data_IF_774762466076
#
_entry.id   IF_774762466076
#
_cell.length_a   1.000
_cell.length_b   1.000
_cell.length_c   1.000
_cell.angle_alpha   90.00
_cell.angle_beta   90.00
_cell.angle_gamma   90.00
#
_symmetry.space_group_name_H-M   'P 1'
#
loop_
_entity.id
_entity.type
_entity.pdbx_description
1 polymer ?
#
# COMPACT_ATOMS: atom_id res chain seq x y z
N UNK A 1 14.44 8.98 0.27
CA UNK A 1 14.13 10.91 -0.60
C UNK A 1 13.91 12.07 0.16
N UNK A 2 13.05 12.14 0.64
CA UNK A 2 12.42 13.59 1.45
C UNK A 2 13.43 13.80 2.27
N UNK A 3 14.64 13.41 2.93
CA UNK A 3 15.46 13.38 3.98
C UNK A 3 15.08 13.68 5.26
N UNK A 4 13.81 13.14 5.10
CA UNK A 4 13.43 13.09 6.84
C UNK A 4 13.85 12.35 7.96
N UNK A 5 14.13 13.02 9.49
CA UNK A 5 14.42 11.98 10.23
C UNK A 5 13.56 10.91 10.86
N UNK A 6 13.85 10.07 10.97
CA UNK A 6 13.02 9.05 11.37
C UNK A 6 11.78 9.25 12.02
N UNK A 7 11.70 9.82 13.32
CA UNK A 7 11.26 10.35 14.29
C UNK A 7 9.81 11.14 13.11
N UNK A 8 10.74 12.40 12.21
CA UNK A 8 9.68 13.20 11.45
C UNK A 8 8.63 12.13 10.14
N UNK A 9 9.12 11.17 9.38
CA UNK A 9 8.98 9.84 8.81
C UNK A 9 7.78 9.26 9.54
N UNK A 10 7.78 9.32 11.09
CA UNK A 10 6.77 8.48 11.87
C UNK A 10 5.96 9.36 12.14
N UNK A 11 6.39 10.47 12.37
CA UNK A 11 5.24 11.68 13.27
C UNK A 11 4.21 11.92 11.53
N UNK A 12 4.58 11.96 10.56
CA UNK A 12 4.13 11.91 9.19
C UNK A 12 3.00 10.45 8.39
N UNK A 13 3.23 8.99 9.20
CA UNK A 13 2.74 8.56 8.92
C UNK A 13 1.38 8.10 9.80
N UNK A 14 1.10 9.08 11.07
CA UNK A 14 0.20 9.01 12.08
C UNK A 14 -1.17 9.49 11.19
N UNK A 15 -1.22 10.15 10.19
CA UNK A 15 -2.78 10.66 9.54
C UNK A 15 -3.11 9.34 9.45
N UNK A 16 -2.35 8.15 8.46
CA UNK A 16 -3.06 6.88 7.95
C UNK A 16 -3.43 6.37 8.94
N UNK A 17 -2.86 5.93 10.27
CA UNK A 17 -3.21 5.14 10.96
C UNK A 17 -4.52 5.79 11.84
N UNK A 18 -4.73 7.10 12.06
CA UNK A 18 -6.01 8.14 12.45
C UNK A 18 -7.03 7.75 11.74
N UNK A 19 -7.06 7.90 10.50
CA UNK A 19 -7.67 7.75 9.29
C UNK A 19 -7.92 6.27 9.47
N UNK A 20 -7.87 5.18 9.14
CA UNK A 20 -7.91 3.71 9.21
C UNK A 20 -8.23 3.67 10.40
N UNK A 21 -8.20 4.05 11.78
CA UNK A 21 -8.40 3.95 13.15
C UNK A 21 -10.16 4.14 13.25
N UNK A 22 -10.66 5.67 12.41
CA UNK A 22 -11.96 6.13 12.24
C UNK A 22 -12.49 5.47 11.54
N UNK A 23 -11.99 5.27 9.94
CA UNK A 23 -13.27 4.07 8.95
C UNK A 23 -13.41 3.05 9.33
N UNK A 24 -12.55 2.02 10.48
CA UNK A 24 -12.47 0.77 10.74
C UNK A 24 -13.93 0.57 11.32
N UNK A 25 -14.51 1.08 12.86
CA UNK A 25 -15.74 1.03 13.62
C UNK A 25 -17.02 1.51 12.42
N UNK A 26 -16.55 2.68 11.61
CA UNK A 26 -17.55 3.32 10.68
C UNK A 26 -18.35 2.65 9.65
N UNK A 27 -17.52 1.71 8.92
CA UNK A 27 -17.49 0.62 8.29
C UNK A 27 -18.67 -0.24 8.73
N UNK A 28 -18.23 -0.65 9.87
CA UNK A 28 -19.74 -1.74 10.28
C UNK A 28 -20.80 -1.05 10.41
N UNK A 29 -20.63 0.31 11.06
CA UNK A 29 -22.12 1.01 10.63
C UNK A 29 -22.58 1.54 9.61
N UNK A 30 -22.15 1.74 8.56
CA UNK A 30 -22.32 1.88 7.18
C UNK A 30 -22.61 -0.17 6.53
N UNK A 31 -22.12 -0.81 7.08
CA UNK A 31 -22.03 -2.03 6.29
C UNK A 31 -23.47 -2.66 6.74
N UNK A 32 -24.08 -2.48 7.76
CA UNK A 32 -25.58 -2.94 8.63
C UNK A 32 -26.64 -2.07 7.61
N UNK A 33 -26.47 -0.92 6.88
CA UNK A 33 -27.08 -0.42 5.68
C UNK A 33 -27.40 -0.69 4.73
N UNK A 34 -25.98 -0.99 4.12
CA UNK A 34 -25.90 -1.06 2.51
C UNK A 34 -25.17 -2.20 2.22
N UNK A 35 -25.21 -2.75 3.33
CA UNK A 35 -24.30 -4.26 2.80
C UNK A 35 -22.79 -4.65 2.76
N UNK A 36 -22.02 -5.55 3.39
CA UNK A 36 -20.70 -5.98 3.03
C UNK A 36 -20.10 -5.35 1.29
N UNK A 37 -21.24 -6.02 0.83
CA UNK A 37 -20.45 -5.97 -0.91
C UNK A 37 -20.34 -4.69 -1.39
N UNK A 38 -21.25 -3.55 -0.94
CA UNK A 38 -21.11 -1.95 -1.37
C UNK A 38 -19.78 -1.40 -0.79
N UNK A 39 -19.92 -1.66 0.67
CA UNK A 39 -18.68 -0.59 1.48
C UNK A 39 -17.18 -1.53 1.05
N UNK A 40 -17.33 -2.93 0.90
CA UNK A 40 -15.96 -3.44 0.44
C UNK A 40 -15.28 -2.96 -0.95
N UNK A 41 -16.36 -3.03 -2.08
CA UNK A 41 -15.95 -2.55 -3.33
C UNK A 41 -15.64 -0.93 -3.07
N UNK A 42 -16.39 -0.41 -2.62
CA UNK A 42 -16.07 1.04 -2.09
C UNK A 42 -15.01 1.25 -1.67
N UNK A 43 -14.60 0.48 -0.91
CA UNK A 43 -13.18 0.87 0.08
C UNK A 43 -11.85 0.68 -0.67
N UNK A 44 -12.21 -0.67 -1.21
CA UNK A 44 -11.09 -1.11 -2.48
C UNK A 44 -10.95 -0.43 -3.60
N UNK A 45 -12.38 0.26 -3.82
CA UNK A 45 -12.08 1.88 -5.12
C UNK A 45 -11.33 2.61 -4.47
N UNK A 46 -11.33 3.35 -3.19
CA UNK A 46 -10.91 4.24 -2.57
C UNK A 46 -9.22 3.86 -2.22
N UNK A 47 -9.03 2.61 -2.17
CA UNK A 47 -7.57 2.11 -2.13
C UNK A 47 -7.16 2.33 -3.45
N UNK A 48 -7.61 1.88 -4.41
CA UNK A 48 -7.28 2.07 -6.20
C UNK A 48 -6.61 3.30 -6.42
N UNK A 49 -8.09 4.37 -6.27
CA UNK A 49 -8.05 5.68 -6.71
C UNK A 49 -6.12 6.40 -5.75
N UNK A 50 -6.23 6.20 -4.17
CA UNK A 50 -5.15 6.44 -3.34
C UNK A 50 -3.61 6.17 -4.27
N UNK A 51 -3.55 5.03 -4.43
CA UNK A 51 -2.53 3.95 -5.44
C UNK A 51 -2.17 5.20 -6.57
N UNK A 52 -3.35 5.30 -7.49
CA UNK A 52 -3.28 6.24 -8.43
C UNK A 52 -2.76 7.45 -8.13
N UNK A 53 -3.08 8.00 -7.21
CA UNK A 53 -2.79 9.51 -6.84
C UNK A 53 -1.21 9.38 -6.28
N UNK A 54 -0.92 8.54 -5.50
CA UNK A 54 0.43 8.10 -5.03
C UNK A 54 1.76 8.05 -6.07
N UNK A 55 1.03 7.41 -7.24
CA UNK A 55 2.21 7.26 -8.90
C UNK A 55 2.36 8.39 -9.29
N UNK A 56 1.42 9.41 -8.80
CA UNK A 56 1.35 10.97 -9.81
C UNK A 56 2.54 11.41 -8.95
N UNK A 57 3.37 11.03 -7.63
CA UNK A 57 4.17 11.37 -6.92
C UNK A 57 5.25 12.21 -7.13
N UNK A 58 6.01 13.03 -7.06
CA UNK A 58 7.52 13.41 -7.71
C UNK A 58 8.41 13.31 -5.96
N UNK A 59 9.71 13.29 -6.21
CA UNK A 59 10.58 13.49 -5.29
C UNK A 59 10.40 14.10 -4.13
N UNK A 60 9.93 15.81 -4.92
CA UNK A 60 10.04 16.68 -4.41
C UNK A 60 8.54 17.19 -3.86
N UNK A 61 7.33 16.05 -3.89
CA UNK A 61 6.07 16.60 -4.19
C UNK A 61 5.68 16.55 -2.29
N UNK A 62 5.04 18.19 -2.20
CA UNK A 62 4.91 18.62 -0.83
C UNK A 62 4.05 17.71 0.23
N UNK A 63 4.48 17.37 1.33
CA UNK A 63 3.52 16.38 2.63
C UNK A 63 2.20 17.02 2.41
N UNK A 64 1.98 18.12 2.58
CA UNK A 64 0.66 18.88 3.03
C UNK A 64 0.47 18.97 1.46
N UNK A 65 -1.00 18.28 1.01
CA UNK A 65 -1.59 18.44 -0.59
C UNK A 65 -1.22 16.60 -0.83
N UNK A 66 -0.20 16.71 -1.75
CA UNK A 66 -1.16 15.43 -2.49
C UNK A 66 -0.48 14.38 -1.90
N UNK A 67 0.86 14.05 -0.99
CA UNK A 67 1.00 13.03 -0.42
C UNK A 67 0.56 12.50 0.96
N UNK A 68 -0.21 13.82 1.57
CA UNK A 68 -1.30 13.51 2.52
C UNK A 68 -2.68 13.11 2.11
N UNK A 69 -2.93 13.61 0.79
CA UNK A 69 -4.27 13.55 0.45
C UNK A 69 -3.99 11.90 -0.08
N UNK A 70 -3.14 11.23 -0.65
CA UNK A 70 -3.29 10.50 -1.46
C UNK A 70 -3.28 8.69 -0.07
N UNK A 71 -2.37 9.07 0.81
CA UNK A 71 -2.44 8.88 2.06
C UNK A 71 -3.77 8.55 3.07
N UNK A 72 -4.33 9.64 2.85
CA UNK A 72 -5.85 9.48 3.72
C UNK A 72 -6.71 8.73 2.91
N UNK A 73 -7.16 8.91 1.82
CA UNK A 73 -7.48 8.04 0.78
C UNK A 73 -7.55 6.96 0.88
N UNK A 74 -6.11 6.16 0.63
CA UNK A 74 -5.84 4.92 0.81
C UNK A 74 -6.07 4.72 2.25
N UNK A 75 -6.03 5.23 3.36
CA UNK A 75 -6.75 4.92 5.02
C UNK A 75 -8.25 4.67 5.22
N UNK A 76 -8.55 5.61 4.42
CA UNK A 76 -10.09 5.35 4.61
C UNK A 76 -10.46 4.33 3.39
N UNK A 77 -9.81 4.12 2.92
CA UNK A 77 -10.11 3.06 1.50
C UNK A 77 -9.92 1.28 2.48
N UNK A 78 -8.59 1.32 2.93
CA UNK A 78 -8.60 0.36 4.54
C UNK A 78 -9.18 -0.07 5.20
N UNK A 79 -9.47 1.21 5.95
CA UNK A 79 -10.47 1.12 7.26
C UNK A 79 -12.06 0.70 6.55
N UNK A 80 -12.53 0.85 5.59
CA UNK A 80 -13.61 0.68 5.07
C UNK A 80 -13.72 -0.95 4.20
N UNK A 81 -12.31 -1.35 3.97
CA UNK A 81 -12.37 -3.23 3.25
C UNK A 81 -12.06 -3.69 4.44
N UNK A 82 -11.64 -3.64 5.51
CA UNK A 82 -10.63 -4.19 6.64
C UNK A 82 -12.10 -4.76 7.18
N UNK A 83 -12.56 -4.51 8.39
CA UNK A 83 -13.52 -4.76 9.19
C UNK A 83 -14.69 -5.37 8.74
N UNK A 84 -15.69 -4.95 7.65
CA UNK A 84 -16.19 -5.69 7.00
C UNK A 84 -16.03 -7.16 6.35
N UNK A 85 -14.79 -7.12 6.00
CA UNK A 85 -14.21 -8.35 5.20
C UNK A 85 -13.86 -9.31 6.19
N UNK A 86 -13.56 -8.61 7.41
CA UNK A 86 -13.41 -9.97 8.73
C UNK A 86 -14.84 -10.23 8.89
N UNK A 87 -15.69 -9.64 9.52
CA UNK A 87 -17.36 -9.43 9.43
C UNK A 87 -18.11 -10.92 8.76
N UNK A 88 -17.62 -10.86 7.65
CA UNK A 88 -18.21 -11.47 6.67
C UNK A 88 -17.42 -13.07 6.44
N UNK A 89 -16.14 -12.85 6.34
CA UNK A 89 -15.55 -14.68 7.13
C UNK A 89 -16.13 -15.14 8.17
N UNK A 90 -15.87 -14.37 9.20
CA UNK A 90 -17.01 -14.84 10.97
C UNK A 90 -17.87 -14.82 10.64
N UNK A 91 -18.83 -14.53 10.23
CA UNK A 91 -20.77 -14.49 10.09
C UNK A 91 -20.52 -15.44 9.39
N UNK A 92 -19.90 -15.83 8.12
CA UNK A 92 -20.39 -17.22 7.30
C UNK A 92 -20.11 -18.65 8.27
N UNK A 93 -19.63 -18.14 9.28
CA UNK A 93 -19.26 -20.11 9.97
C UNK A 93 -20.57 -20.07 11.30
N UNK A 94 -20.67 -21.32 11.49
CA UNK A 94 -21.29 -21.35 13.09
C UNK A 94 -20.01 -20.93 13.75
N UNK A 95 -20.96 -20.92 15.49
CA UNK A 95 -20.38 -20.37 16.62
C UNK A 95 -18.87 -21.40 16.95
N UNK A 96 -19.50 -22.36 16.99
CA UNK A 96 -18.32 -23.68 17.17
C UNK A 96 -17.24 -23.63 16.18
N UNK A 97 -17.04 -23.30 15.24
CA UNK A 97 -16.21 -22.72 14.06
C UNK A 97 -15.73 -21.89 13.82
N UNK A 98 -15.64 -20.87 14.71
CA UNK A 98 -14.77 -19.56 15.11
C UNK A 98 -13.30 -18.94 14.83
N UNK A 99 -12.75 -20.58 15.08
CA UNK A 99 -11.59 -20.58 15.40
C UNK A 99 -10.85 -21.02 14.15
N UNK A 100 -11.86 -21.51 13.18
CA UNK A 100 -11.35 -22.17 11.78
C UNK A 100 -11.38 -20.58 11.11
N UNK A 101 -12.21 -19.88 11.36
CA UNK A 101 -12.92 -18.68 10.94
C UNK A 101 -11.54 -17.58 10.75
N UNK A 102 -11.10 -17.58 12.06
CA UNK A 102 -9.94 -16.50 12.39
C UNK A 102 -8.55 -17.27 11.75
N UNK A 103 -8.46 -18.49 11.70
CA UNK A 103 -7.36 -19.01 10.93
C UNK A 103 -7.04 -18.80 9.38
N UNK A 104 -8.45 -18.76 9.06
CA UNK A 104 -8.42 -18.99 7.53
C UNK A 104 -8.68 -16.97 7.15
N UNK A 105 -9.08 -16.16 8.08
CA UNK A 105 -8.43 -14.56 8.08
C UNK A 105 -7.28 -14.55 7.85
N UNK A 106 -6.57 -14.75 8.59
CA UNK A 106 -5.46 -14.45 9.47
C UNK A 106 -4.13 -15.13 8.27
N UNK A 107 -4.42 -16.30 7.80
CA UNK A 107 -3.94 -17.23 6.49
C UNK A 107 -4.00 -16.49 5.08
N UNK A 108 -5.76 -15.66 4.62
CA UNK A 108 -5.65 -15.17 3.80
C UNK A 108 -5.18 -14.02 3.87
N UNK A 109 -4.77 -12.77 4.88
CA UNK A 109 -4.02 -11.66 5.27
C UNK A 109 -2.79 -11.87 4.90
N UNK A 110 -2.15 -12.55 5.46
CA UNK A 110 -0.65 -13.15 4.99
C UNK A 110 -0.22 -13.22 3.97
N UNK A 111 -0.69 -14.29 3.45
CA UNK A 111 -0.51 -14.91 1.80
C UNK A 111 -1.14 -13.24 0.98
N UNK A 112 -1.74 -12.80 1.22
CA UNK A 112 -2.08 -11.61 0.46
C UNK A 112 -1.18 -10.57 0.39
N UNK A 113 -0.85 -10.49 1.91
CA UNK A 113 0.18 -9.27 2.07
C UNK A 113 2.21 -10.18 1.66
N UNK A 114 1.97 -11.12 1.48
CA UNK A 114 3.28 -11.75 1.13
C UNK A 114 3.49 -11.87 -0.52
N UNK A 115 2.49 -12.22 -1.23
CA UNK A 115 2.06 -11.83 -2.63
C UNK A 115 2.26 -10.80 -3.09
N UNK A 116 1.39 -9.43 -2.03
CA UNK A 116 1.08 -7.85 -2.51
C UNK A 116 3.15 -7.57 -2.49
N UNK A 117 3.65 -7.74 -1.49
CA UNK A 117 5.13 -7.50 -1.25
C UNK A 117 5.67 -8.16 -2.14
N UNK A 118 5.89 -8.88 -2.78
CA UNK A 118 6.49 -9.79 -3.47
C UNK A 118 6.46 -9.51 -5.07
N UNK A 119 4.94 -9.19 -5.64
CA UNK A 119 4.60 -8.32 -6.84
C UNK A 119 4.86 -7.01 -6.64
N UNK A 120 4.52 -6.05 -5.71
CA UNK A 120 5.25 -4.97 -5.40
C UNK A 120 6.42 -4.71 -5.60
N UNK A 121 7.36 -5.39 -5.07
CA UNK A 121 9.06 -5.50 -4.85
C UNK A 121 9.54 -5.85 -6.10
N UNK A 122 9.15 -6.77 -6.63
CA UNK A 122 9.55 -7.55 -7.89
C UNK A 122 9.46 -5.91 -9.02
N UNK A 123 8.32 -5.65 -8.99
CA UNK A 123 8.14 -4.70 -10.20
C UNK A 123 9.46 -3.43 -9.55
N UNK A 124 9.21 -2.86 -8.80
CA UNK A 124 9.84 -1.70 -8.23
C UNK A 124 11.68 -1.88 -8.48
N UNK A 125 11.70 -3.34 -8.18
CA UNK A 125 13.39 -3.75 -8.26
C UNK A 125 13.76 -3.78 -9.49
N UNK A 126 12.83 -4.49 -10.76
CA UNK A 126 12.96 -4.20 -12.14
C UNK A 126 13.46 -3.13 -12.76
N UNK A 127 12.68 -2.38 -12.50
CA UNK A 127 12.97 -0.39 -12.90
C UNK A 127 14.01 -0.19 -11.91
N UNK A 128 14.08 -0.24 -10.66
CA UNK A 128 15.29 0.45 -9.81
C UNK A 128 16.37 0.07 -9.83
N UNK A 129 17.19 -1.00 -10.30
CA UNK A 129 18.27 -1.47 -10.53
C UNK A 129 18.66 -1.15 -12.10
N UNK A 130 18.22 -1.21 -12.96
CA UNK A 130 18.69 -0.80 -14.19
C UNK A 130 19.09 1.13 -14.47
N UNK A 131 18.04 1.61 -14.15
CA UNK A 131 18.21 2.94 -13.74
C UNK A 131 19.04 3.69 -12.90
N UNK A 132 19.46 2.70 -12.00
CA UNK A 132 20.54 3.24 -11.06
C UNK A 132 22.06 2.74 -12.03
N UNK A 133 22.16 2.10 -12.60
CA UNK A 133 23.13 1.46 -13.18
C UNK A 133 23.17 2.33 -14.50
N UNK A 134 21.95 2.83 -15.46
CA UNK A 134 22.23 3.59 -16.21
C UNK A 134 22.59 5.32 -16.05
N UNK A 135 22.08 5.16 -14.76
CA UNK A 135 22.21 6.60 -14.18
C UNK A 135 23.44 6.88 -13.48
N UNK A 136 24.27 6.08 -13.15
CA UNK A 136 25.81 5.95 -12.53
C UNK A 136 26.64 5.66 -13.81
N UNK A 137 26.51 6.41 -15.11
CA UNK A 137 27.41 5.79 -15.87
C UNK A 137 28.84 6.31 -15.34
N UNK A 138 30.32 5.80 -15.48
CA UNK A 138 31.52 6.50 -14.72
C UNK A 138 31.81 6.54 -13.19
N UNK A 139 30.76 6.27 -12.88
CA UNK A 139 31.24 5.92 -11.47
C UNK A 139 31.84 4.81 -11.00
N UNK A 140 32.52 4.20 -10.35
CA UNK A 140 33.20 2.89 -9.86
C UNK A 140 32.23 1.54 -9.44
N UNK A 141 32.56 0.87 -10.11
CA UNK A 141 31.79 -0.40 -10.23
C UNK A 141 30.92 -0.21 -8.81
N UNK A 142 32.37 -0.68 -7.55
CA UNK A 142 31.73 -0.97 -6.42
C UNK A 142 30.53 0.30 -5.79
N UNK A 143 30.74 1.26 -6.24
CA UNK A 143 29.55 2.51 -5.84
C UNK A 143 28.27 1.47 -6.17
N UNK A 144 28.39 1.81 -7.81
CA UNK A 144 27.11 1.65 -8.60
C UNK A 144 26.43 0.60 -7.79
N UNK A 145 27.43 -0.81 -7.72
CA UNK A 145 26.91 -2.32 -7.47
C UNK A 145 26.14 -1.96 -5.86
N UNK A 146 26.47 -1.26 -5.25
CA UNK A 146 26.05 -0.76 -3.48
C UNK A 146 24.76 -0.07 -3.94
N UNK A 147 24.68 0.89 -4.59
CA UNK A 147 23.57 2.39 -4.86
C UNK A 147 22.75 1.13 -5.35
N UNK A 148 22.71 0.22 -6.46
CA UNK A 148 21.53 -0.59 -6.47
C UNK A 148 21.08 -1.50 -5.43
N UNK A 149 21.62 -2.02 -4.62
CA UNK A 149 20.92 -2.57 -3.10
C UNK A 149 20.17 -1.92 -2.79
N UNK A 150 20.75 -0.48 -2.77
CA UNK A 150 19.02 0.11 -1.65
C UNK A 150 19.02 1.66 -1.83
N UNK A 151 18.25 2.75 -2.01
CA UNK A 151 18.12 4.04 -1.78
C UNK A 151 18.74 4.10 -0.62
N UNK A 152 19.04 3.52 0.63
CA UNK A 152 19.54 4.01 1.69
C UNK A 152 20.95 3.57 1.46
N UNK A 153 21.41 3.02 0.99
CA UNK A 153 22.88 2.93 0.48
C UNK A 153 23.26 3.91 -0.22
N UNK A 154 22.54 4.40 -1.18
CA UNK A 154 23.11 5.46 -2.60
C UNK A 154 23.26 6.39 -1.51
N UNK A 155 22.62 6.88 -0.60
CA UNK A 155 22.12 8.29 0.56
C UNK A 155 23.57 8.22 1.23
N UNK A 156 23.62 7.26 2.10
CA UNK A 156 25.16 7.43 2.61
C UNK A 156 26.36 7.29 1.50
N UNK A 157 26.50 6.48 0.17
CA UNK A 157 27.84 6.97 -0.14
C UNK A 157 27.47 8.16 -0.85
N UNK A 158 26.00 8.56 -1.16
CA UNK A 158 26.06 10.16 -1.65
C UNK A 158 26.66 11.45 -0.51
N UNK A 159 26.63 11.22 0.62
CA UNK A 159 27.65 12.17 1.47
C UNK A 159 29.24 11.98 1.75
N UNK A 160 29.53 11.03 0.77
CA UNK A 160 30.83 10.13 1.37
C UNK A 160 31.97 11.00 -0.40
N UNK A 161 31.27 10.59 -1.47
CA UNK A 161 31.43 11.39 -2.59
C UNK A 161 31.72 12.87 -3.23
N UNK A 162 33.19 13.41 -4.02
CA UNK A 162 32.49 14.34 -4.40
C UNK A 162 31.41 14.35 -5.49
N UNK A 163 30.99 13.94 -6.01
CA UNK A 163 29.85 13.63 -7.41
C UNK A 163 28.95 13.18 -6.28
N UNK A 164 28.61 13.05 -4.70
CA UNK A 164 27.29 12.49 -4.16
C UNK A 164 26.03 13.02 -4.66
N UNK A 165 26.05 14.19 -5.25
CA UNK A 165 24.87 14.84 -5.29
C UNK A 165 24.12 14.29 -6.99
N UNK A 166 25.06 13.61 -7.83
CA UNK A 166 24.93 13.38 -9.11
C UNK A 166 24.21 11.69 -8.69
N UNK A 167 25.10 10.82 -8.00
CA UNK A 167 24.50 9.77 -7.36
C UNK A 167 23.02 10.21 -6.76
N UNK A 168 23.12 10.78 -5.80
CA UNK A 168 21.40 11.44 -4.93
C UNK A 168 20.53 11.61 -5.76
N UNK A 169 20.52 12.32 -7.06
CA UNK A 169 19.37 12.32 -7.65
C UNK A 169 19.38 11.30 -9.01
N UNK A 170 19.94 10.50 -9.33
CA UNK A 170 19.95 9.26 -9.65
C UNK A 170 19.28 8.50 -9.67
N UNK A 171 19.88 8.36 -7.55
CA UNK A 171 18.87 7.54 -7.28
C UNK A 171 17.49 7.92 -6.33
N UNK A 172 17.39 8.93 -6.79
CA UNK A 172 16.08 9.48 -6.30
C UNK A 172 15.03 9.85 -7.66
N UNK A 173 15.27 9.37 -8.79
CA UNK A 173 14.65 9.33 -9.98
C UNK A 173 14.63 7.96 -10.30
N UNK A 174 14.93 6.68 -10.34
CA UNK A 174 14.97 5.23 -9.89
C UNK A 174 13.96 4.93 -9.13
N UNK A 175 14.52 5.48 -7.60
CA UNK A 175 13.17 5.17 -6.84
C UNK A 175 12.10 5.49 -6.77
N UNK A 176 11.43 6.71 -7.62
CA UNK A 176 10.48 7.63 -7.84
C UNK A 176 9.81 6.89 -9.14
N UNK A 177 10.30 5.97 -10.32
CA UNK A 177 10.12 5.21 -11.28
C UNK A 177 9.65 3.89 -10.79
N UNK A 178 10.48 3.28 -9.92
CA UNK A 178 9.95 1.87 -9.22
C UNK A 178 8.54 2.39 -8.15
N UNK A 179 8.42 2.98 -7.39
CA UNK A 179 7.26 3.58 -6.78
C UNK A 179 6.00 4.21 -7.60
N UNK A 180 6.34 4.68 -8.42
CA UNK A 180 5.37 4.93 -9.71
C UNK A 180 4.52 3.83 -9.85
N UNK A 181 5.89 3.09 -10.32
CA UNK A 181 5.01 1.86 -11.41
C UNK A 181 4.54 0.46 -10.77
N UNK A 182 4.85 0.25 -9.05
CA UNK A 182 4.87 -0.82 -7.90
C UNK A 182 3.30 0.24 -7.54
N UNK A 183 3.26 1.31 -7.34
CA UNK A 183 1.90 1.70 -7.02
C UNK A 183 0.55 1.95 -8.12
N UNK A 184 0.48 1.69 -9.50
CA UNK A 184 -0.34 1.54 -10.54
C UNK A 184 -0.13 0.20 -10.37
N UNK A 185 0.51 -0.99 -10.07
CA UNK A 185 0.03 -2.19 -10.22
C UNK A 185 -0.96 -2.76 -8.79
N UNK A 186 -0.31 -2.02 -7.92
CA UNK A 186 -1.35 -1.70 -5.96
C UNK A 186 -2.53 -1.54 -6.73
N UNK A 187 -3.07 -0.17 -7.92
CA UNK A 187 -3.89 0.84 -8.11
C UNK A 187 -4.65 -0.69 -8.54
N UNK A 188 -4.01 -1.38 -9.94
CA UNK A 188 -4.77 -2.66 -10.55
C UNK A 188 -5.48 -3.58 -9.98
N UNK A 189 -4.64 -4.20 -9.09
CA UNK A 189 -4.90 -5.19 -7.85
C UNK A 189 -5.99 -4.25 -7.16
N UNK A 190 -6.42 -3.66 -6.61
CA UNK A 190 -7.20 -3.28 -5.76
C UNK A 190 -7.80 -3.29 -6.31
N UNK A 191 -8.57 -2.48 -7.98
CA UNK A 191 -9.48 -2.10 -8.42
C UNK A 191 -9.66 -3.50 -9.50
N UNK A 192 -9.23 -4.27 -9.69
CA UNK A 192 -9.71 -6.26 -9.61
C UNK A 192 -10.09 -6.46 -8.49
N UNK A 193 -9.94 -6.43 -7.59
CA UNK A 193 -10.49 -6.80 -5.84
C UNK A 193 -12.02 -6.25 -5.63
N UNK A 194 -11.97 -4.59 -6.24
CA UNK A 194 -13.11 -3.93 -6.29
C UNK A 194 -14.32 -4.96 -6.73
N UNK A 195 -14.12 -5.05 -7.64
CA UNK A 195 -14.71 -5.77 -9.22
C UNK A 195 -15.23 -6.98 -8.57
N UNK A 196 -13.90 -7.59 -8.28
CA UNK A 196 -14.42 -8.85 -7.80
C UNK A 196 -15.61 -8.92 -6.29
N UNK A 197 -14.84 -8.29 -5.61
CA UNK A 197 -16.12 -8.38 -4.35
C UNK A 197 -17.45 -7.66 -5.05
N UNK A 198 -18.20 -6.24 -6.25
CA UNK A 198 -18.84 -5.91 -6.47
C UNK A 198 -19.56 -7.41 -7.54
N UNK A 199 -19.38 -8.37 -7.82
CA UNK A 199 -18.89 -9.75 -8.55
C UNK A 199 -19.82 -10.71 -7.21
N UNK A 200 -19.02 -11.06 -7.01
CA UNK A 200 -19.25 -12.57 -5.93
C UNK A 200 -19.34 -11.96 -4.68
N UNK A 201 -19.29 -10.47 -3.39
CA UNK A 201 -20.04 -10.78 -2.10
C UNK A 201 -21.30 -10.83 -2.29
N UNK A 202 -21.70 -11.69 -1.41
CA UNK A 202 -23.33 -11.46 -0.76
C UNK A 202 -23.73 -9.91 -0.47
N UNK A 203 -24.39 -9.59 -1.01
CA UNK A 203 -25.42 -8.34 -0.73
C UNK A 203 -25.33 -8.03 0.76
N UNK A 204 -25.85 -9.15 1.54
CA UNK A 204 -26.66 -9.08 3.12
C UNK A 204 -26.30 -10.62 3.41
N UNK A 205 -25.60 -10.70 4.89
CA UNK A 205 -25.96 -11.53 5.50
C UNK A 205 -27.31 -11.83 5.89
N UNK A 206 -28.18 -13.02 5.88
CA UNK A 206 -29.15 -13.24 6.05
C UNK A 206 -28.40 -14.24 7.59
N UNK A 207 -28.77 -13.31 8.63
CA UNK A 207 -29.35 -13.89 10.10
C UNK A 207 -29.88 -15.06 9.99
N UNK A 208 -29.77 -15.93 9.77
CA UNK A 208 -30.98 -16.98 10.19
C UNK A 208 -30.75 -17.08 11.77
N UNK A 209 -32.45 -16.99 11.94
CA UNK A 209 -32.87 -16.87 13.24
C UNK A 209 -32.54 -18.55 14.14
N UNK A 210 -31.86 -18.41 14.99
CA UNK A 210 -31.68 -19.93 15.88
C UNK A 210 -33.13 -19.34 16.51
N UNK A 211 -33.82 -21.13 15.93
CA UNK A 211 -34.86 -21.68 16.76
C UNK A 211 -34.48 -22.30 17.79
#
# INVERSE_FOLDING_TARGET
>A
VQGYSPLQAGLRTVPFAVVTGVFSPLSIAIMHRVGSKAVVAFGLALMSTGFVMASTLEADSAYFGPVLASMVVMAAGLGLTTSPATEAIMGALPADKAGVGSAVNDTTRELGGTLGVAIVGSVFASLYGPQIVDGLNGFPEQVVALAEESMGAAVVLSEQLPQGAVLLEAARSAFMSGFQAGSLVAAGATAVGAVLALLWLPARHRVTPTT
#
